data_IF_708180082446
#
_entry.id   IF_708180082446
#
_cell.length_a   1.000
_cell.length_b   1.000
_cell.length_c   1.000
_cell.angle_alpha   90.00
_cell.angle_beta   90.00
_cell.angle_gamma   90.00
#
_symmetry.space_group_name_H-M   'P 1'
#
loop_
_entity.id
_entity.type
_entity.pdbx_description
1 polymer ?
#
# COMPACT_ATOMS: atom_id res chain seq x y z
N UNK A 1 4.83 13.28 -11.61
CA UNK A 1 5.96 12.30 -11.85
C UNK A 1 5.40 11.67 -12.88
N UNK A 2 5.99 11.77 -14.31
CA UNK A 2 5.32 10.53 -15.44
C UNK A 2 5.50 9.44 -15.21
N UNK A 3 6.50 8.58 -14.74
CA UNK A 3 6.50 7.12 -14.29
C UNK A 3 6.05 6.65 -13.17
N UNK A 4 5.39 7.73 -11.82
CA UNK A 4 4.46 7.89 -10.59
C UNK A 4 2.99 7.74 -11.51
N UNK A 5 3.09 8.48 -12.45
CA UNK A 5 1.79 8.75 -13.13
C UNK A 5 1.17 7.95 -14.03
N UNK A 6 1.91 6.94 -14.35
CA UNK A 6 2.25 5.62 -15.42
C UNK A 6 1.21 4.34 -14.53
N UNK A 7 1.95 4.95 -13.11
CA UNK A 7 1.47 3.42 -12.13
C UNK A 7 -0.46 3.66 -11.57
N UNK A 8 -0.90 4.97 -10.92
CA UNK A 8 -1.71 5.79 -10.89
C UNK A 8 -2.78 5.43 -11.78
N UNK A 9 -2.37 5.79 -12.88
CA UNK A 9 -3.39 5.46 -14.29
C UNK A 9 -3.50 4.04 -14.84
N UNK A 10 -2.64 2.97 -14.80
CA UNK A 10 -2.77 1.95 -14.68
C UNK A 10 -3.39 1.10 -13.66
N UNK A 11 -4.03 1.61 -12.16
CA UNK A 11 -4.60 1.12 -11.48
C UNK A 11 -3.41 0.42 -10.25
N UNK A 12 -2.19 0.80 -10.39
CA UNK A 12 -0.88 -0.75 -9.60
C UNK A 12 -0.68 0.57 -8.36
N UNK A 13 -0.04 0.25 -7.45
CA UNK A 13 0.40 0.34 -6.42
C UNK A 13 1.67 0.81 -6.89
N UNK A 14 2.83 1.09 -5.72
CA UNK A 14 4.28 0.80 -5.65
C UNK A 14 5.02 0.40 -4.48
N UNK A 15 4.62 -1.09 -4.42
CA UNK A 15 4.57 -2.00 -2.86
C UNK A 15 5.30 -3.28 -3.62
N UNK A 16 6.50 -3.48 -3.97
CA UNK A 16 7.14 -4.68 -4.19
C UNK A 16 8.98 -3.64 -4.04
N UNK A 17 9.19 -4.78 -2.90
CA UNK A 17 10.66 -4.50 -2.13
C UNK A 17 11.25 -4.45 -3.19
N UNK A 18 11.69 -4.24 -3.98
CA UNK A 18 12.28 -4.37 -5.42
C UNK A 18 13.87 -3.45 -5.38
N UNK A 19 13.89 -2.81 -4.21
CA UNK A 19 15.16 -1.33 -4.37
C UNK A 19 15.03 -1.50 -2.87
N UNK A 20 16.41 -1.19 -2.24
CA UNK A 20 16.39 -1.16 -0.87
C UNK A 20 16.53 -0.02 0.08
N UNK A 21 16.90 1.04 -0.90
CA UNK A 21 16.54 2.81 -0.64
C UNK A 21 15.24 2.78 -0.34
N UNK A 22 14.41 2.73 -1.46
CA UNK A 22 12.86 2.76 -1.31
C UNK A 22 12.23 2.59 0.25
N UNK A 23 12.94 0.97 0.26
CA UNK A 23 12.79 0.95 1.67
C UNK A 23 13.14 1.69 2.98
N UNK A 24 14.49 2.51 2.84
CA UNK A 24 14.89 3.25 3.68
C UNK A 24 14.54 4.38 3.73
N UNK A 25 14.07 4.84 2.67
CA UNK A 25 13.58 6.43 2.72
C UNK A 25 11.95 6.83 2.41
N UNK A 26 11.18 6.25 2.07
CA UNK A 26 10.06 6.33 1.59
C UNK A 26 9.00 5.64 1.97
N UNK A 27 9.56 3.95 2.12
CA UNK A 27 8.61 2.83 2.30
C UNK A 27 7.24 2.84 0.88
N UNK A 28 6.46 2.12 1.21
CA UNK A 28 5.89 1.72 -0.44
C UNK A 28 4.84 2.97 -0.14
N UNK A 29 4.20 2.70 -1.57
CA UNK A 29 3.41 4.02 -2.29
C UNK A 29 2.29 3.54 -2.26
N UNK A 30 0.85 3.49 -1.56
CA UNK A 30 -0.20 3.12 -1.72
C UNK A 30 -0.93 3.99 -2.82
N UNK A 31 -1.98 3.10 -3.70
CA UNK A 31 -2.95 4.00 -4.55
C UNK A 31 -4.19 3.86 -4.19
N UNK A 32 -4.58 6.07 -3.67
CA UNK A 32 -5.77 6.05 -3.25
C UNK A 32 -7.14 6.08 -4.38
N UNK A 33 -8.05 6.05 -3.52
CA UNK A 33 -9.21 5.91 -4.53
C UNK A 33 -9.35 7.07 -5.66
N UNK A 34 -9.83 7.06 -6.93
CA UNK A 34 -10.20 8.49 -7.58
C UNK A 34 -11.45 9.44 -7.11
N UNK A 35 -10.86 10.40 -6.95
CA UNK A 35 -11.53 11.66 -6.51
C UNK A 35 -11.66 12.74 -7.75
N UNK A 36 -12.84 13.66 -7.81
CA UNK A 36 -12.84 14.43 -9.02
C UNK A 36 -11.96 15.77 -8.48
N UNK A 37 -11.02 16.40 -9.30
CA UNK A 37 -10.69 17.38 -9.26
C UNK A 37 -11.16 18.78 -8.47
N UNK A 38 -10.65 19.60 -8.08
CA UNK A 38 -11.72 20.71 -7.44
C UNK A 38 -12.83 20.03 -6.28
N UNK A 39 -12.99 18.80 -5.97
CA UNK A 39 -13.77 18.66 -4.93
C UNK A 39 -13.20 18.27 -3.50
N UNK A 40 -13.93 17.97 -2.44
CA UNK A 40 -13.61 17.12 -1.52
C UNK A 40 -12.83 15.33 -1.70
N UNK A 41 -13.38 14.77 -2.44
CA UNK A 41 -13.77 13.85 -2.97
C UNK A 41 -11.72 13.22 -2.75
N UNK A 42 -11.37 14.13 -2.95
CA UNK A 42 -10.02 13.43 -3.37
C UNK A 42 -9.09 13.34 -2.38
N UNK A 43 -9.43 14.86 -1.29
CA UNK A 43 -8.70 14.57 0.24
C UNK A 43 -9.31 13.69 0.86
N UNK A 44 -10.33 13.32 0.59
CA UNK A 44 -11.20 12.03 1.72
C UNK A 44 -10.71 10.65 1.03
N UNK A 45 -10.07 10.50 -0.16
CA UNK A 45 -9.52 9.17 -0.57
C UNK A 45 -8.47 8.68 -0.23
N UNK A 46 -7.67 10.14 0.25
CA UNK A 46 -6.07 10.13 1.09
C UNK A 46 -6.06 9.84 2.39
N UNK A 47 -7.18 10.10 3.28
CA UNK A 47 -6.97 10.34 4.44
C UNK A 47 -6.75 9.27 5.16
N UNK A 48 -7.07 8.09 5.14
CA UNK A 48 -6.90 7.11 5.41
C UNK A 48 -5.49 6.68 5.59
N UNK A 49 -4.69 7.51 4.26
CA UNK A 49 -2.96 6.67 4.61
C UNK A 49 -2.40 7.70 4.80
N UNK A 50 -2.66 9.05 4.62
CA UNK A 50 -1.37 9.99 5.22
C UNK A 50 -0.71 10.03 6.18
N UNK A 51 -1.42 9.17 7.41
CA UNK A 51 -0.70 9.13 8.78
C UNK A 51 0.58 7.89 8.98
N UNK A 52 0.21 7.04 7.74
CA UNK A 52 1.14 6.12 7.79
C UNK A 52 1.79 5.66 6.77
N UNK A 53 1.84 6.70 5.80
CA UNK A 53 3.20 6.59 3.88
C UNK A 53 3.34 8.39 3.81
N UNK A 54 4.53 8.47 2.91
CA UNK A 54 5.10 9.97 2.86
C UNK A 54 4.90 9.71 1.69
N UNK A 55 4.35 9.19 0.82
CA UNK A 55 4.09 9.48 -0.55
C UNK A 55 2.27 8.57 -0.97
N UNK A 56 1.95 9.02 -1.90
CA UNK A 56 0.41 8.30 -2.41
C UNK A 56 0.34 8.35 -3.87
N UNK A 57 0.03 7.80 -4.22
CA UNK A 57 -0.50 7.64 -5.93
C UNK A 57 -1.86 7.92 -5.70
N UNK A 58 -2.14 8.54 -6.79
CA UNK A 58 -3.71 9.14 -6.41
C UNK A 58 -4.30 8.50 -8.27
N UNK A 59 -5.48 7.25 -7.91
CA UNK A 59 -5.87 7.13 -9.23
C UNK A 59 -6.34 7.84 -10.22
N UNK A 60 -5.68 7.77 -11.52
CA UNK A 60 -5.90 8.60 -12.39
C UNK A 60 -5.62 9.80 -12.53
N UNK A 61 -4.64 10.16 -11.49
CA UNK A 61 -4.15 11.53 -11.23
C UNK A 61 -2.52 11.95 -11.48
N UNK A 62 -1.87 11.25 -10.53
CA UNK A 62 -0.60 11.16 -10.45
C UNK A 62 0.06 10.88 -9.06
N UNK A 63 1.00 11.50 -8.31
CA UNK A 63 1.52 11.66 -7.26
C UNK A 63 1.55 12.67 -5.88
N UNK A 64 1.24 12.26 -5.03
CA UNK A 64 2.12 13.28 -4.12
C UNK A 64 2.70 12.83 -2.84
N UNK A 65 3.97 13.50 -2.40
CA UNK A 65 4.56 13.76 -0.99
C UNK A 65 4.28 14.34 -0.41
N UNK A 66 4.73 14.15 0.76
CA UNK A 66 4.53 15.07 2.25
C UNK A 66 6.13 15.18 2.85
N UNK A 67 6.35 15.98 4.21
CA UNK A 67 7.59 15.96 4.37
C UNK A 67 7.07 16.96 5.52
N UNK A 68 8.72 17.15 6.62
CA UNK A 68 8.65 18.49 7.48
C UNK A 68 9.19 19.59 6.55
N UNK A 69 9.98 19.57 5.54
CA UNK A 69 10.00 20.36 4.68
C UNK A 69 9.84 20.11 2.92
N UNK A 70 9.81 21.59 2.70
CA UNK A 70 9.72 21.09 0.92
C UNK A 70 10.71 20.47 0.54
N UNK A 71 11.86 20.17 1.01
CA UNK A 71 13.31 19.49 0.55
C UNK A 71 12.89 18.30 0.61
N UNK A 72 12.52 17.92 2.15
CA UNK A 72 12.14 16.13 2.74
C UNK A 72 10.67 15.66 0.97
N UNK A 73 9.86 16.69 1.22
CA UNK A 73 8.94 16.24 0.71
C UNK A 73 9.40 16.29 -0.92
N UNK A 74 10.02 17.04 -1.71
CA UNK A 74 11.14 16.76 -2.58
C UNK A 74 11.58 15.37 -3.04
N UNK A 75 12.43 14.92 -2.31
CA UNK A 75 13.30 14.37 -2.26
C UNK A 75 12.52 13.10 -2.52
N UNK A 76 11.25 12.77 -1.60
CA UNK A 76 10.30 11.61 -1.27
C UNK A 76 9.14 11.38 -2.75
N UNK A 77 9.17 13.11 -3.19
CA UNK A 77 8.80 12.56 -4.89
C UNK A 77 9.41 12.20 -5.57
N UNK A 78 10.89 12.63 -6.18
CA UNK A 78 12.00 11.97 -6.36
C UNK A 78 12.29 10.48 -6.35
N UNK A 79 12.51 10.18 -5.13
CA UNK A 79 12.34 8.54 -4.74
C UNK A 79 11.45 7.87 -5.57
N UNK A 80 10.34 8.14 -5.18
CA UNK A 80 8.68 7.87 -5.90
C UNK A 80 8.99 7.28 -7.23
N UNK A 81 9.50 8.19 -8.00
CA UNK A 81 9.48 8.78 -9.50
C UNK A 81 10.87 7.87 -10.12
N UNK A 82 12.08 7.76 -9.30
CA UNK A 82 12.94 6.95 -9.85
C UNK A 82 12.07 5.28 -9.47
N UNK A 83 11.54 5.07 -8.29
CA UNK A 83 11.21 3.81 -8.19
C UNK A 83 10.23 3.27 -9.15
N UNK A 84 9.18 4.40 -9.43
CA UNK A 84 8.31 3.86 -10.57
C UNK A 84 9.05 3.35 -11.73
N UNK A 85 10.09 4.20 -12.06
CA UNK A 85 11.24 4.32 -13.52
C UNK A 85 11.83 2.75 -13.41
N UNK A 86 11.95 2.53 -12.54
CA UNK A 86 12.87 1.61 -12.25
C UNK A 86 11.65 -0.18 -12.46
N UNK A 87 10.53 0.04 -11.55
CA UNK A 87 9.76 -0.84 -11.48
C UNK A 87 9.25 -1.00 -12.90
N UNK A 88 8.66 -0.10 -13.91
CA UNK A 88 8.43 -0.32 -15.02
C UNK A 88 9.83 -0.86 -16.20
N UNK A 89 10.51 -0.76 -15.89
CA UNK A 89 11.83 -1.33 -16.78
C UNK A 89 12.37 -2.53 -16.46
N UNK A 90 12.35 -2.86 -15.07
CA UNK A 90 12.24 -4.56 -14.76
C UNK A 90 11.15 -5.16 -15.37
N UNK A 91 10.05 -4.86 -15.44
CA UNK A 91 8.82 -5.51 -16.00
C UNK A 91 9.43 -5.73 -17.60
N UNK A 92 9.64 -4.35 -18.39
CA UNK A 92 9.73 -4.84 -19.54
C UNK A 92 11.04 -5.75 -19.66
N UNK A 93 12.17 -6.16 -18.97
CA UNK A 93 13.23 -7.24 -18.71
C UNK A 93 12.44 -8.78 -17.97
N UNK A 94 11.37 -8.63 -17.93
CA UNK A 94 11.12 -10.56 -17.34
C UNK A 94 10.19 -10.22 -15.89
N UNK A 95 10.58 -8.94 -15.27
CA UNK A 95 10.26 -8.80 -13.82
C UNK A 95 11.14 -8.85 -12.85
N UNK A 96 11.07 -8.08 -11.41
CA UNK A 96 12.02 -7.70 -10.26
C UNK A 96 12.40 -8.49 -9.97
N UNK A 97 13.13 -8.83 -9.43
CA UNK A 97 13.57 -10.16 -7.78
C UNK A 97 13.06 -9.15 -6.24
N UNK A 98 12.47 -9.85 -5.69
CA UNK A 98 12.09 -8.83 -4.25
C UNK A 98 13.26 -8.96 -3.58
N UNK A 99 13.64 -8.00 -2.64
CA UNK A 99 14.39 -8.49 -2.13
C UNK A 99 14.30 -9.65 -0.60
N UNK A 100 15.18 -10.33 -0.81
CA UNK A 100 14.73 -11.20 0.62
C UNK A 100 14.28 -10.99 2.05
N UNK A 101 12.96 -11.24 2.70
CA UNK A 101 12.84 -11.05 4.01
C UNK A 101 13.24 -10.54 5.04
N UNK A 102 14.83 -11.33 5.13
CA UNK A 102 15.48 -10.58 6.37
C UNK A 102 16.13 -9.45 5.68
N UNK A 103 16.79 -9.65 4.61
CA UNK A 103 17.05 -7.90 4.30
C UNK A 103 16.00 -6.61 4.80
N UNK A 104 14.62 -7.13 3.92
CA UNK A 104 13.85 -6.37 4.03
C UNK A 104 13.48 -5.29 5.69
N UNK A 105 13.41 -6.60 6.29
CA UNK A 105 13.57 -6.52 8.21
C UNK A 105 15.08 -5.67 8.31
N UNK A 106 15.83 -6.24 8.23
CA UNK A 106 17.61 -5.12 8.45
C UNK A 106 17.10 -3.90 7.96
N UNK A 107 16.92 -3.53 6.48
CA UNK A 107 16.46 -2.04 6.44
C UNK A 107 15.25 -0.98 6.48
N UNK A 108 14.18 -1.85 7.13
CA UNK A 108 13.12 -1.54 8.43
C UNK A 108 13.64 -1.17 9.25
N UNK A 109 14.88 -1.62 10.57
CA UNK A 109 15.40 -1.56 11.73
C UNK A 109 16.56 -0.08 10.90
N UNK A 110 16.82 -0.12 10.30
CA UNK A 110 17.77 0.84 9.98
C UNK A 110 17.14 1.99 9.99
N UNK A 111 16.03 2.31 9.19
CA UNK A 111 15.22 3.79 8.67
C UNK A 111 14.51 4.08 10.05
N UNK A 112 14.34 2.89 10.80
CA UNK A 112 13.69 3.10 12.12
C UNK A 112 14.87 3.79 13.18
N UNK A 113 16.44 3.75 13.25
CA UNK A 113 17.26 3.87 14.41
C UNK A 113 17.71 5.22 13.65
N UNK A 114 17.41 5.53 12.44
CA UNK A 114 17.56 6.27 11.28
C UNK A 114 16.69 7.94 11.26
N UNK A 115 15.60 7.74 12.09
CA UNK A 115 14.65 8.27 12.33
C UNK A 115 13.60 8.84 11.36
N UNK A 116 13.71 7.98 9.97
CA UNK A 116 12.75 8.28 8.73
C UNK A 116 11.51 7.28 9.19
N UNK A 117 11.24 6.65 10.36
CA UNK A 117 10.28 5.82 10.21
C UNK A 117 9.67 6.15 11.80
N UNK A 118 8.24 7.15 11.58
CA UNK A 118 7.43 7.06 12.89
C UNK A 118 7.13 5.64 13.62
N UNK A 119 6.66 5.59 14.85
CA UNK A 119 5.58 4.62 15.12
C UNK A 119 4.61 4.54 14.26
N UNK A 120 4.16 5.56 14.34
CA UNK A 120 2.65 5.14 13.23
C UNK A 120 2.64 5.03 11.63
N UNK A 121 4.10 4.82 11.33
CA UNK A 121 4.55 4.54 10.22
C UNK A 121 4.96 3.27 10.22
N UNK A 122 4.75 2.51 10.89
CA UNK A 122 4.96 0.81 11.08
C UNK A 122 3.58 -0.13 10.02
N UNK A 123 2.82 1.44 10.49
CA UNK A 123 0.96 0.74 10.00
C UNK A 123 1.43 0.97 8.53
N UNK A 124 2.49 1.07 7.61
CA UNK A 124 2.24 1.04 6.31
C UNK A 124 1.45 0.14 5.62
N UNK A 125 0.10 0.44 5.08
CA UNK A 125 -0.18 -0.71 4.32
C UNK A 125 0.21 -1.16 3.02
N UNK A 126 1.30 -1.88 2.95
CA UNK A 126 1.82 -2.86 2.04
C UNK A 126 1.87 -4.02 2.08
N UNK A 127 1.86 -4.84 0.90
CA UNK A 127 2.32 -6.12 0.88
C UNK A 127 3.30 -6.89 1.59
N UNK A 128 4.19 -6.29 1.43
CA UNK A 128 5.80 -6.59 1.89
C UNK A 128 5.97 -6.68 3.64
N UNK A 129 4.57 -5.76 4.28
CA UNK A 129 5.42 -5.59 5.35
C UNK A 129 4.40 -7.21 6.29
N UNK A 130 2.80 -7.85 5.90
CA UNK A 130 2.59 -8.57 6.29
C UNK A 130 3.09 -9.68 6.45
N UNK A 131 4.20 -9.78 5.31
CA UNK A 131 4.75 -10.96 5.43
C UNK A 131 6.13 -11.30 6.57
N UNK A 132 6.44 -9.53 7.35
CA UNK A 132 7.37 -9.81 8.07
C UNK A 132 7.09 -9.86 9.51
N UNK A 133 6.33 -10.32 9.74
CA UNK A 133 5.49 -10.16 11.01
C UNK A 133 5.70 -9.00 11.78
N UNK A 134 5.98 -7.62 10.87
CA UNK A 134 6.21 -6.73 12.13
C UNK A 134 4.70 -6.21 12.35
N UNK A 135 4.56 -5.97 13.27
CA UNK A 135 3.27 -5.21 13.85
C UNK A 135 3.19 -3.90 14.26
N UNK A 136 1.99 -3.35 14.05
CA UNK A 136 1.69 -2.17 14.27
C UNK A 136 1.82 -2.25 15.91
N UNK A 137 2.36 -0.77 16.83
CA UNK A 137 1.77 -0.94 18.19
C UNK A 137 0.38 -0.87 19.02
N UNK A 138 -0.22 -0.74 17.47
CA UNK A 138 -1.91 -0.13 17.51
C UNK A 138 -2.84 -1.15 17.99
N UNK A 139 -2.47 -2.13 18.77
CA UNK A 139 -3.16 -3.19 19.60
C UNK A 139 -4.25 -2.75 20.23
N UNK A 140 -4.18 -1.47 20.74
CA UNK A 140 -5.20 -0.68 21.63
C UNK A 140 -6.07 0.26 20.96
N UNK A 141 -6.06 0.26 19.45
CA UNK A 141 -7.31 1.49 19.34
C UNK A 141 -7.72 0.59 17.73
N UNK A 142 -7.85 -0.75 17.97
CA UNK A 142 -8.94 -1.28 16.76
C UNK A 142 -9.86 -1.77 17.73
N UNK A 143 -10.55 -1.58 19.34
CA UNK A 143 -11.91 -1.28 20.34
C UNK A 143 -12.81 -0.60 19.30
N UNK A 144 -12.38 0.31 18.45
CA UNK A 144 -13.26 0.89 17.99
C UNK A 144 -13.51 0.62 16.69
N UNK A 145 -14.33 -1.14 16.79
CA UNK A 145 -14.88 -1.71 15.71
C UNK A 145 -16.18 -0.30 15.08
N UNK A 146 -16.18 -0.73 13.41
CA UNK A 146 -17.66 -0.47 13.31
C UNK A 146 -18.12 -1.41 13.60
N UNK A 147 -19.61 -1.07 13.94
CA UNK A 147 -20.31 -2.08 14.92
C UNK A 147 -20.77 -2.62 13.57
N UNK A 148 -20.20 -3.74 12.59
CA UNK A 148 -21.12 -4.58 12.14
C UNK A 148 -21.05 -5.95 12.99
N UNK A 149 -22.36 -6.77 13.65
CA UNK A 149 -21.96 -7.96 14.08
C UNK A 149 -21.04 -8.54 14.34
N UNK A 150 -20.25 -8.90 15.50
CA UNK A 150 -19.83 -10.31 15.11
C UNK A 150 -20.74 -11.29 14.91
N UNK A 151 -20.07 -12.39 13.72
CA UNK A 151 -20.51 -13.67 13.62
C UNK A 151 -19.03 -14.30 13.16
N UNK A 152 -19.33 -15.25 13.35
CA UNK A 152 -17.76 -16.09 13.61
C UNK A 152 -17.69 -16.70 11.65
N UNK A 153 -16.94 -15.73 11.13
CA UNK A 153 -16.98 -16.64 9.41
C UNK A 153 -16.16 -17.01 9.56
N UNK A 154 -15.72 -18.42 9.78
CA UNK A 154 -14.85 -19.00 8.78
C UNK A 154 -15.21 -19.09 7.15
N UNK A 155 -13.47 -18.48 6.49
CA UNK A 155 -13.51 -18.58 5.45
C UNK A 155 -13.11 -20.33 4.83
N UNK A 156 -14.20 -19.74 3.98
CA UNK A 156 -14.71 -21.37 3.05
C UNK A 156 -13.84 -21.25 1.63
N UNK A 157 -13.45 -22.16 0.93
CA UNK A 157 -12.81 -22.43 -0.79
C UNK A 157 -13.79 -23.67 -1.32
N UNK A 158 -14.23 -22.99 -2.29
CA UNK A 158 -15.03 -23.74 -2.92
C UNK A 158 -14.46 -23.86 -4.22
N UNK A 159 -14.68 -25.05 -4.85
CA UNK A 159 -14.48 -24.99 -6.43
C UNK A 159 -15.31 -24.34 -7.49
N UNK A 160 -15.48 -23.96 -9.11
CA UNK A 160 -16.58 -23.46 -9.51
C UNK A 160 -17.86 -24.48 -9.50
N UNK A 161 -17.82 -25.65 -9.61
CA UNK A 161 -18.63 -26.53 -9.38
C UNK A 161 -19.50 -26.54 -8.40
N UNK A 162 -18.99 -26.80 -7.29
CA UNK A 162 -19.86 -26.91 -5.92
C UNK A 162 -20.21 -25.23 -5.25
N UNK A 163 -20.03 -24.12 -6.04
CA UNK A 163 -20.74 -23.23 -5.58
C UNK A 163 -21.82 -22.78 -6.79
N UNK A 164 -21.73 -23.35 -8.13
CA UNK A 164 -23.02 -23.52 -8.60
C UNK A 164 -24.01 -24.51 -7.95
N UNK A 165 -23.69 -25.46 -7.06
CA UNK A 165 -24.47 -26.47 -6.95
C UNK A 165 -25.10 -25.66 -5.67
N UNK A 166 -24.35 -25.25 -4.76
CA UNK A 166 -25.06 -24.59 -3.37
C UNK A 166 -26.01 -23.42 -3.87
N UNK A 167 -25.49 -22.82 -4.76
CA UNK A 167 -26.15 -21.80 -5.17
C UNK A 167 -27.37 -21.86 -5.87
N UNK A 168 -27.75 -23.29 -6.51
CA UNK A 168 -28.96 -23.54 -7.22
C UNK A 168 -29.87 -24.38 -6.25
N UNK A 169 -28.99 -24.56 -5.32
CA UNK A 169 -30.48 -25.37 -3.63
C UNK A 169 -30.85 -24.35 -3.56
N UNK A 170 -30.12 -23.20 -3.00
CA UNK A 170 -30.65 -22.18 -2.19
C UNK A 170 -31.74 -21.13 -2.87
N UNK A 171 -31.55 -21.32 -4.59
CA UNK A 171 -32.54 -20.57 -5.61
C UNK A 171 -33.75 -21.06 -5.68
N UNK A 172 -33.53 -22.94 -5.56
CA UNK A 172 -34.72 -23.74 -5.64
C UNK A 172 -35.48 -24.04 -4.16
N UNK A 173 -35.38 -23.85 -3.34
CA UNK A 173 -35.89 -23.82 -1.82
C UNK A 173 -36.76 -22.94 -1.69
N UNK A 174 -37.69 -23.16 -2.40
CA UNK A 174 -39.02 -22.43 -2.08
C UNK A 174 -39.98 -23.82 -2.75
#
# INVERSE_FOLDING_TARGET
PPHGTAFAAAGMAIDAPILSEVILTLGCVPLTGYGTPSTSELSESMKPFVEHHNALLMANHGAVAYGEDLWQAFDRLETLEHTAKIAILSRALGGANDLPKDAIKKLINIREKAGYLTEAARCQSCGYLEETGISCGHDEITNIKPEISKTNGAKFLFTREELIELLSQAANGR
#
